data_IF_788292642497
#
_entry.id   IF_788292642497
#
_cell.length_a   1.000
_cell.length_b   1.000
_cell.length_c   1.000
_cell.angle_alpha   90.00
_cell.angle_beta   90.00
_cell.angle_gamma   90.00
#
_symmetry.space_group_name_H-M   'P 1'
#
loop_
_entity.id
_entity.type
_entity.pdbx_description
1 polymer ?
#
# COMPACT_ATOMS: atom_id res chain seq x y z
N UNK A 1 23.08 13.93 9.93
CA UNK A 1 22.73 12.68 10.13
C UNK A 1 20.96 12.16 9.76
N UNK A 2 20.23 12.88 10.35
CA UNK A 2 18.90 12.68 9.79
C UNK A 2 18.44 12.93 8.69
N UNK A 3 18.64 14.03 8.42
CA UNK A 3 18.39 14.23 6.50
C UNK A 3 18.55 13.29 5.35
N UNK A 4 19.80 12.68 5.59
CA UNK A 4 20.46 12.37 4.67
C UNK A 4 19.28 10.81 4.51
N UNK A 5 19.13 9.71 6.04
CA UNK A 5 18.24 8.78 6.18
C UNK A 5 16.62 9.36 5.52
N UNK A 6 16.39 10.06 5.59
CA UNK A 6 14.94 10.43 5.15
C UNK A 6 14.89 10.71 3.90
N UNK A 7 16.02 10.63 3.12
CA UNK A 7 16.00 11.03 1.72
C UNK A 7 16.18 9.80 1.33
N UNK A 8 16.71 9.00 1.73
CA UNK A 8 17.15 7.50 1.34
C UNK A 8 15.66 6.73 1.44
N UNK A 9 15.63 6.89 2.56
CA UNK A 9 13.83 6.50 3.07
C UNK A 9 13.29 6.60 1.76
N UNK A 10 12.98 8.14 1.64
CA UNK A 10 11.62 8.32 0.73
C UNK A 10 11.63 7.48 -0.53
N UNK A 11 13.14 7.62 -1.19
CA UNK A 11 13.69 7.18 -2.39
C UNK A 11 13.26 5.52 -2.54
N UNK A 12 13.87 5.15 -1.22
CA UNK A 12 13.21 3.36 -1.70
C UNK A 12 12.31 3.23 -1.19
N UNK A 13 10.66 4.34 -0.45
CA UNK A 13 9.40 3.75 -0.45
C UNK A 13 9.08 3.88 -1.83
N UNK A 14 9.24 5.24 -2.34
CA UNK A 14 9.09 6.09 -3.48
C UNK A 14 9.06 4.51 -4.83
N UNK A 15 10.22 4.17 -4.66
CA UNK A 15 10.25 3.03 -5.67
C UNK A 15 9.77 1.58 -5.64
N UNK A 16 9.52 1.11 -3.80
CA UNK A 16 9.22 -0.03 -3.68
C UNK A 16 7.46 0.22 -4.20
N UNK A 17 6.45 1.05 -4.12
CA UNK A 17 5.17 1.39 -4.33
C UNK A 17 5.17 2.03 -5.75
N UNK A 18 6.34 1.82 -6.70
CA UNK A 18 6.17 2.44 -8.09
C UNK A 18 5.53 3.70 -8.15
N UNK A 19 5.84 4.86 -7.68
CA UNK A 19 5.16 5.99 -7.71
C UNK A 19 6.37 6.69 -8.32
N UNK A 20 5.82 7.59 -8.76
CA UNK A 20 6.63 8.88 -9.65
C UNK A 20 7.33 9.70 -8.91
N UNK A 21 6.39 9.73 -7.53
CA UNK A 21 6.94 11.00 -6.63
C UNK A 21 6.82 10.37 -4.92
N UNK A 22 6.98 11.26 -4.53
CA UNK A 22 7.04 10.78 -3.03
C UNK A 22 5.85 11.37 -2.40
N UNK A 23 4.80 10.72 -2.30
CA UNK A 23 3.02 10.96 -1.33
C UNK A 23 3.25 10.35 0.14
N UNK A 24 3.78 11.65 1.06
CA UNK A 24 3.95 11.26 2.74
C UNK A 24 2.61 10.65 2.87
N UNK A 25 1.48 11.42 2.96
CA UNK A 25 0.19 10.52 3.25
C UNK A 25 -0.25 9.32 3.25
N UNK A 26 -0.16 9.37 1.93
CA UNK A 26 -0.22 7.44 1.37
C UNK A 26 0.62 6.92 1.90
N UNK A 27 1.62 7.01 1.83
CA UNK A 27 3.22 6.18 2.42
C UNK A 27 2.66 5.65 4.08
N UNK A 28 2.79 6.89 4.90
CA UNK A 28 2.00 6.69 6.13
C UNK A 28 0.51 6.20 6.49
N UNK A 29 -0.33 6.22 5.75
CA UNK A 29 -1.77 5.61 5.56
C UNK A 29 -1.74 4.09 5.53
N UNK A 30 -0.15 3.71 4.88
CA UNK A 30 0.45 2.09 4.15
C UNK A 30 1.09 1.67 5.52
N UNK A 31 1.58 2.59 6.35
CA UNK A 31 2.50 2.01 6.95
C UNK A 31 1.91 1.24 8.52
N UNK A 32 0.92 2.77 8.63
CA UNK A 32 -0.38 2.86 9.57
C UNK A 32 -1.22 1.58 9.77
N UNK A 33 -1.70 1.00 8.20
CA UNK A 33 -2.37 -0.44 8.48
C UNK A 33 -1.77 -1.77 7.97
N UNK A 34 -0.81 -1.48 7.86
CA UNK A 34 0.56 -2.58 8.02
C UNK A 34 0.60 -3.07 9.52
N UNK A 35 1.00 -1.65 10.36
CA UNK A 35 1.06 -2.09 11.30
C UNK A 35 -0.08 -2.49 12.33
N UNK A 36 -1.27 -1.87 11.93
CA UNK A 36 -2.97 -2.48 12.29
C UNK A 36 -2.79 -3.83 12.43
N UNK A 37 -2.97 -4.16 10.85
CA UNK A 37 -3.32 -5.24 10.73
C UNK A 37 -1.86 -6.00 10.82
N UNK A 38 -1.15 -6.29 11.56
CA UNK A 38 0.30 -6.98 11.35
C UNK A 38 0.38 -7.24 10.26
N UNK A 39 0.31 -7.01 8.82
CA UNK A 39 0.44 -7.68 7.44
C UNK A 39 2.12 -7.57 7.16
N UNK A 40 2.34 -8.92 7.02
CA UNK A 40 3.37 -9.20 6.63
C UNK A 40 3.98 -8.29 5.56
N UNK A 41 5.65 -7.29 5.56
CA UNK A 41 5.99 -6.89 5.14
C UNK A 41 6.18 -7.02 3.27
N UNK A 42 6.80 -8.17 3.87
CA UNK A 42 7.06 -9.01 2.36
C UNK A 42 6.52 -9.53 1.49
N UNK A 43 5.66 -9.71 1.97
CA UNK A 43 4.83 -10.63 0.95
C UNK A 43 3.56 -9.64 0.56
N UNK A 44 2.84 -8.30 1.67
CA UNK A 44 2.27 -7.23 0.95
C UNK A 44 3.22 -6.89 -0.29
N UNK A 45 4.13 -6.11 -0.69
CA UNK A 45 5.22 -5.93 -1.64
C UNK A 45 4.94 -6.53 -2.89
N UNK A 46 5.14 -8.05 -2.16
CA UNK A 46 5.10 -8.75 -3.66
C UNK A 46 3.77 -8.75 -4.14
N UNK A 47 2.76 -8.90 -3.01
CA UNK A 47 1.54 -8.40 -3.83
C UNK A 47 0.72 -7.53 -4.43
N UNK A 48 1.51 -6.70 -4.25
CA UNK A 48 1.21 -4.98 -4.42
C UNK A 48 1.71 -5.18 -5.71
N UNK A 49 3.26 -5.39 -6.07
CA UNK A 49 3.81 -5.47 -7.60
C UNK A 49 2.88 -6.07 -8.60
N UNK A 50 2.19 -7.18 -8.15
CA UNK A 50 1.05 -7.27 -8.98
C UNK A 50 -0.25 -6.88 -9.24
N UNK A 51 -0.68 -5.93 -8.76
CA UNK A 51 -1.71 -5.07 -8.75
C UNK A 51 -1.67 -4.15 -9.99
N UNK A 52 -2.42 -4.00 -11.33
CA UNK A 52 -2.51 -3.10 -12.11
C UNK A 52 -3.53 -2.22 -11.68
N UNK A 53 -2.53 -1.28 -11.35
CA UNK A 53 -2.90 0.21 -11.15
C UNK A 53 -3.84 0.65 -12.13
N UNK A 54 -5.17 0.65 -12.33
CA UNK A 54 -5.97 0.79 -13.49
C UNK A 54 -7.26 1.37 -12.76
N UNK A 55 -7.80 2.48 -13.03
CA UNK A 55 -9.16 3.18 -12.36
C UNK A 55 -10.24 2.88 -12.49
N UNK A 56 -10.26 1.47 -13.36
CA UNK A 56 -11.64 0.24 -13.87
C UNK A 56 -11.97 -0.36 -13.52
N UNK A 57 -10.81 -1.02 -12.27
CA UNK A 57 -11.09 -1.90 -11.36
C UNK A 57 -11.90 -1.75 -10.42
N UNK A 58 -12.95 -2.91 -10.25
CA UNK A 58 -14.10 -2.49 -9.21
C UNK A 58 -13.13 -3.32 -7.79
N UNK A 59 -13.76 -2.36 -6.85
CA UNK A 59 -12.56 -2.18 -5.33
C UNK A 59 -12.93 -3.46 -5.02
N UNK A 60 -13.57 -4.78 -4.79
CA UNK A 60 -13.57 -6.50 -4.67
C UNK A 60 -12.17 -6.39 -5.31
N UNK A 61 -11.83 -6.53 -6.77
CA UNK A 61 -11.24 -7.01 -7.43
C UNK A 61 -9.80 -6.33 -7.00
N UNK A 62 -10.04 -5.14 -6.74
CA UNK A 62 -8.54 -4.54 -6.31
C UNK A 62 -7.47 -5.21 -4.94
N UNK A 63 -8.78 -5.65 -4.19
CA UNK A 63 -8.13 -6.57 -2.81
C UNK A 63 -8.03 -7.39 -3.19
N UNK A 64 -8.39 -8.51 -3.96
CA UNK A 64 -8.41 -9.83 -4.38
C UNK A 64 -7.20 -10.34 -4.22
N UNK A 65 -6.01 -9.80 -5.33
CA UNK A 65 -4.71 -10.38 -4.70
C UNK A 65 -3.65 -9.49 -3.60
N UNK A 66 -4.14 -8.78 -2.64
CA UNK A 66 -3.83 -8.91 -1.16
C UNK A 66 -4.47 -9.91 -0.63
N UNK A 67 -5.56 -10.49 -0.37
CA UNK A 67 -6.64 -11.23 0.47
C UNK A 67 -4.79 -12.08 1.12
N UNK A 68 -3.97 -12.61 0.38
CA UNK A 68 -3.38 -13.47 1.01
C UNK A 68 -2.57 -12.63 2.18
N UNK A 69 -2.23 -11.70 1.90
CA UNK A 69 -1.67 -10.67 2.78
C UNK A 69 -2.22 -10.21 3.69
N UNK A 70 -3.82 -10.50 3.29
CA UNK A 70 -4.98 -9.77 4.68
C UNK A 70 -5.92 -10.58 4.77
N UNK A 71 -5.59 -11.71 5.49
CA UNK A 71 -6.52 -12.91 6.17
C UNK A 71 -6.60 -12.56 7.15
N UNK A 72 -8.12 -13.02 7.27
CA UNK A 72 -8.79 -12.48 8.61
C UNK A 72 -8.93 -11.24 9.13
N UNK A 73 -8.60 -10.19 7.87
CA UNK A 73 -9.09 -9.06 8.28
C UNK A 73 -10.67 -8.14 8.09
N UNK A 74 -11.33 -7.27 9.54
CA UNK A 74 -12.54 -7.23 9.30
C UNK A 74 -12.89 -6.70 8.14
N UNK A 75 -14.42 -5.90 8.64
CA UNK A 75 -15.24 -5.32 7.17
C UNK A 75 -14.71 -3.87 7.48
N UNK A 76 -14.23 -3.59 8.48
CA UNK A 76 -13.76 -2.05 8.57
C UNK A 76 -12.05 -1.76 8.18
N UNK A 77 -11.80 -2.85 8.33
CA UNK A 77 -9.97 -2.79 7.77
C UNK A 77 -10.53 -3.42 6.43
N UNK A 78 -10.98 -4.18 6.43
CA UNK A 78 -11.06 -4.16 4.48
C UNK A 78 -11.36 -2.53 4.20
N UNK A 79 -12.31 -2.01 4.11
CA UNK A 79 -12.79 -0.88 3.61
C UNK A 79 -11.43 -0.04 4.11
N UNK A 80 -10.61 0.29 5.06
CA UNK A 80 -9.47 1.09 5.04
C UNK A 80 -8.51 0.83 4.11
N UNK A 81 -8.48 -0.56 3.54
CA UNK A 81 -7.49 -0.86 2.69
C UNK A 81 -7.72 -0.78 0.98
N UNK A 82 -9.01 -0.76 0.53
CA UNK A 82 -10.04 -0.39 -0.62
C UNK A 82 -9.60 1.40 -0.45
N UNK A 83 -9.95 2.02 0.27
CA UNK A 83 -9.85 3.52 0.51
C UNK A 83 -8.29 3.51 -0.15
N UNK A 84 -7.82 3.21 0.84
CA UNK A 84 -5.80 3.25 0.77
C UNK A 84 -5.62 2.77 -1.24
N UNK A 85 -6.06 1.72 -1.40
CA UNK A 85 -5.74 1.71 -2.92
C UNK A 85 -6.57 2.37 -4.02
N UNK A 86 -7.37 2.94 -4.12
CA UNK A 86 -8.21 4.11 -4.71
C UNK A 86 -7.36 4.96 -4.72
N UNK A 87 -6.47 5.36 -3.39
CA UNK A 87 -5.91 6.40 -3.34
C UNK A 87 -4.35 6.48 -4.10
N UNK A 88 -4.22 5.33 -4.18
CA UNK A 88 -2.82 4.37 -4.42
C UNK A 88 -2.87 4.64 -6.07
N UNK A 89 -4.11 4.07 -6.79
CA UNK A 89 -4.01 4.05 -8.29
C UNK A 89 -4.26 5.36 -8.72
N UNK A 90 -4.90 6.31 -8.06
CA UNK A 90 -5.19 7.40 -9.31
C UNK A 90 -3.72 8.57 -8.57
N UNK A 91 -3.04 8.16 -7.91
CA UNK A 91 -1.47 8.60 -7.89
C UNK A 91 -0.46 8.49 -9.00
#
# INVERSE_FOLDING_TARGET
YGTKFMDEYQSVMTKKLGLTKYNKPLISKLLNNLAVDKVDYTIFFRLLSNIKADPSIPDDQLVAPLKAALLDIGSERKTAWISWLQTYIQD
#
